data_IF_068234302746
#
_entry.id   IF_068234302746
#
_cell.length_a   1.000
_cell.length_b   1.000
_cell.length_c   1.000
_cell.angle_alpha   90.00
_cell.angle_beta   90.00
_cell.angle_gamma   90.00
#
_symmetry.space_group_name_H-M   'P 1'
#
loop_
_entity.id
_entity.type
_entity.pdbx_description
1 polymer ?
#
# COMPACT_ATOMS: atom_id res chain seq x y z
N UNK A 1 29.97 -37.61 0.78
CA UNK A 1 29.06 -36.83 -0.20
C UNK A 1 27.63 -37.14 -0.44
N UNK A 2 27.17 -37.70 0.97
CA UNK A 2 25.80 -37.26 1.75
C UNK A 2 25.54 -35.95 2.58
N UNK A 3 26.68 -35.93 2.92
CA UNK A 3 26.15 -34.28 3.74
C UNK A 3 26.50 -33.59 3.21
N UNK A 4 26.98 -32.99 2.00
CA UNK A 4 26.99 -32.03 1.18
C UNK A 4 26.16 -31.18 0.29
N UNK A 5 25.09 -32.22 0.16
CA UNK A 5 23.61 -32.03 -0.28
C UNK A 5 22.47 -30.99 0.82
N UNK A 6 23.05 -31.63 1.88
CA UNK A 6 21.81 -30.96 2.96
C UNK A 6 22.33 -29.88 3.17
N UNK A 7 23.42 -29.02 2.78
CA UNK A 7 24.16 -27.48 2.80
C UNK A 7 23.78 -27.05 1.73
N UNK A 8 23.31 -27.43 0.38
CA UNK A 8 22.94 -26.74 -0.53
C UNK A 8 21.26 -26.30 -0.41
N UNK A 9 20.56 -27.75 0.97
CA UNK A 9 19.20 -27.07 0.46
C UNK A 9 18.84 -25.99 1.73
N UNK A 10 19.91 -25.64 2.82
CA UNK A 10 19.49 -24.81 3.60
C UNK A 10 19.61 -22.96 3.12
N UNK A 11 20.45 -23.25 2.04
CA UNK A 11 20.77 -21.67 1.32
C UNK A 11 19.05 -20.95 0.68
N UNK A 12 18.36 -22.08 0.14
CA UNK A 12 16.76 -21.74 -0.48
C UNK A 12 15.96 -21.41 1.27
N UNK A 13 16.40 -20.54 2.37
CA UNK A 13 15.78 -20.35 2.93
C UNK A 13 15.49 -18.83 2.45
N UNK A 14 14.78 -18.02 2.36
CA UNK A 14 14.37 -16.90 2.18
C UNK A 14 13.32 -16.45 1.21
N UNK A 15 12.93 -17.27 0.75
CA UNK A 15 11.39 -16.43 -0.26
C UNK A 15 10.10 -17.18 0.19
N UNK A 16 10.17 -16.54 1.89
CA UNK A 16 8.87 -16.44 2.61
C UNK A 16 7.57 -15.56 1.70
N UNK A 17 6.97 -16.33 0.73
CA UNK A 17 5.78 -15.96 0.17
C UNK A 17 4.58 -15.35 0.73
N UNK A 18 4.79 -13.95 1.36
CA UNK A 18 3.78 -13.37 1.92
C UNK A 18 3.03 -12.72 0.63
N UNK A 19 2.25 -13.43 0.06
CA UNK A 19 1.55 -12.63 -0.89
C UNK A 19 0.37 -11.48 -0.11
N UNK A 20 0.46 -10.88 -0.31
CA UNK A 20 -0.39 -9.74 0.50
C UNK A 20 -1.35 -9.38 -0.31
N UNK A 21 -2.18 -10.83 -0.64
CA UNK A 21 -3.33 -10.69 -1.38
C UNK A 21 -4.79 -9.21 -0.63
N UNK A 22 -4.24 -8.19 -0.97
CA UNK A 22 -5.48 -7.10 -0.86
C UNK A 22 -6.54 -7.03 -1.63
N UNK A 23 -7.71 -7.93 -0.73
CA UNK A 23 -8.81 -7.18 -1.96
C UNK A 23 -8.94 -5.68 -1.24
N UNK A 24 -9.66 -5.14 -2.60
CA UNK A 24 -10.41 -3.65 -2.38
C UNK A 24 -11.55 -3.94 -2.29
N UNK A 25 -12.19 -3.50 -0.98
CA UNK A 25 -14.08 -3.66 -1.69
C UNK A 25 -14.95 -3.10 -2.52
N UNK A 26 -15.29 -3.53 -3.60
CA UNK A 26 -15.71 -2.86 -4.62
C UNK A 26 -16.73 -2.05 -4.66
N UNK A 27 -17.18 -1.57 -3.17
CA UNK A 27 -18.39 -0.32 -2.90
C UNK A 27 -17.52 0.80 -2.99
N UNK A 28 -16.45 0.66 -2.26
CA UNK A 28 -15.65 2.47 -2.75
C UNK A 28 -15.63 2.58 -3.82
N UNK A 29 -14.86 1.69 -4.63
CA UNK A 29 -14.68 2.24 -6.39
C UNK A 29 -15.85 2.79 -7.02
N UNK A 30 -16.97 2.55 -6.84
CA UNK A 30 -17.93 2.76 -7.61
C UNK A 30 -18.52 4.07 -7.52
N UNK A 31 -18.39 4.77 -6.30
CA UNK A 31 -18.55 5.84 -5.48
C UNK A 31 -17.53 7.05 -5.79
N UNK A 32 -15.94 6.52 -6.32
CA UNK A 32 -14.84 7.28 -6.91
C UNK A 32 -15.22 7.70 -8.37
N UNK A 33 -15.83 6.46 -9.21
CA UNK A 33 -14.89 6.56 -10.31
C UNK A 33 -16.35 7.87 -11.13
N UNK A 34 -16.30 8.51 -10.63
CA UNK A 34 -17.46 9.88 -11.88
C UNK A 34 -15.79 10.96 -11.90
N UNK A 35 -15.73 10.86 -12.93
CA UNK A 35 -14.58 11.60 -13.96
C UNK A 35 -14.56 12.85 -13.07
N UNK A 36 -15.29 13.77 -12.41
CA UNK A 36 -15.44 14.88 -11.79
C UNK A 36 -14.88 15.26 -10.15
N UNK A 37 -14.73 13.57 -9.98
CA UNK A 37 -14.03 13.69 -8.48
C UNK A 37 -12.25 13.60 -8.58
N UNK A 38 -12.02 13.46 -9.85
CA UNK A 38 -10.58 13.54 -9.54
C UNK A 38 -9.39 14.15 -8.54
N UNK A 39 -10.31 15.67 -8.30
CA UNK A 39 -9.60 16.20 -7.19
C UNK A 39 -9.44 15.59 -5.76
N UNK A 40 -10.62 14.62 -5.71
CA UNK A 40 -11.30 14.59 -3.99
C UNK A 40 -10.23 14.08 -3.40
N UNK A 41 -10.09 14.15 -2.26
CA UNK A 41 -8.94 13.55 -1.03
C UNK A 41 -9.25 12.68 -1.59
N UNK A 42 -10.50 11.14 -1.51
CA UNK A 42 -10.92 9.87 -1.50
C UNK A 42 -9.88 9.36 -2.67
N UNK A 43 -10.52 10.24 -3.72
CA UNK A 43 -9.71 9.42 -4.95
C UNK A 43 -8.10 9.39 -5.06
N UNK A 44 -7.67 10.69 -4.56
CA UNK A 44 -6.23 10.37 -4.40
C UNK A 44 -5.74 9.59 -3.69
N UNK A 45 -6.15 9.38 -2.20
CA UNK A 45 -5.69 8.13 -1.17
C UNK A 45 -5.77 7.06 -1.78
N UNK A 46 -7.18 6.62 -3.07
CA UNK A 46 -7.28 5.46 -3.67
C UNK A 46 -6.34 5.27 -4.55
N UNK A 47 -5.64 6.26 -5.52
CA UNK A 47 -4.71 6.14 -6.64
C UNK A 47 -3.36 6.22 -6.15
N UNK A 48 -2.66 6.57 -5.05
CA UNK A 48 -1.92 6.52 -3.86
C UNK A 48 -1.79 4.97 -3.52
N UNK A 49 -2.83 4.78 -2.63
CA UNK A 49 -2.80 3.27 -2.64
C UNK A 49 -2.65 1.99 -3.74
N UNK A 50 -3.38 2.36 -5.29
CA UNK A 50 -3.03 1.39 -5.80
C UNK A 50 -1.51 1.93 -6.40
N UNK A 51 -0.65 2.33 -6.53
CA UNK A 51 0.69 3.14 -6.79
C UNK A 51 1.18 2.38 -5.93
N UNK A 52 1.24 2.75 -5.10
CA UNK A 52 1.77 1.94 -3.34
C UNK A 52 2.21 0.56 -3.77
N UNK A 53 0.61 -0.36 -4.05
CA UNK A 53 0.95 -1.53 -4.38
C UNK A 53 1.29 -2.42 -5.41
N UNK A 54 1.08 -0.99 -6.18
CA UNK A 54 2.42 -1.63 -7.50
C UNK A 54 4.05 -1.61 -7.27
N UNK A 55 3.78 -0.81 -6.38
CA UNK A 55 5.65 -0.01 -6.31
C UNK A 55 6.39 -1.43 -5.13
N UNK A 56 5.45 -1.83 -4.57
CA UNK A 56 5.51 -2.61 -3.16
C UNK A 56 5.73 -4.28 -3.98
N UNK A 57 4.88 -4.70 -5.01
CA UNK A 57 5.22 -5.76 -5.67
C UNK A 57 6.87 -5.61 -7.03
N UNK A 58 6.70 -3.94 -7.34
CA UNK A 58 7.72 -4.13 -8.40
C UNK A 58 9.33 -4.42 -7.10
N UNK A 59 9.19 -3.68 -6.04
CA UNK A 59 10.75 -3.72 -5.59
C UNK A 59 10.67 -5.38 -4.70
N UNK A 60 9.56 -6.10 -4.23
CA UNK A 60 9.66 -7.35 -4.08
C UNK A 60 10.87 -7.93 -4.69
N UNK A 61 10.60 -7.88 -6.42
CA UNK A 61 11.71 -8.44 -7.29
C UNK A 61 13.00 -7.54 -7.31
N UNK A 62 12.94 -6.09 -7.10
CA UNK A 62 14.17 -5.46 -7.32
C UNK A 62 14.72 -5.16 -6.28
N UNK A 63 14.83 -5.84 -5.40
CA UNK A 63 15.35 -4.96 -3.75
C UNK A 63 16.55 -4.05 -3.69
N UNK A 64 17.37 -3.34 -4.78
CA UNK A 64 18.86 -2.64 -4.83
C UNK A 64 17.93 -1.36 -5.04
N UNK A 65 16.83 -1.39 -6.12
CA UNK A 65 16.52 -0.22 -6.34
C UNK A 65 16.12 0.67 -5.90
N UNK A 66 17.17 1.70 -5.16
CA UNK A 66 17.17 2.96 -3.84
C UNK A 66 15.90 3.99 -4.86
N UNK A 67 16.27 4.41 -6.01
CA UNK A 67 15.43 5.67 -6.46
C UNK A 67 13.77 5.63 -6.11
N UNK A 68 13.71 4.25 -6.88
CA UNK A 68 12.08 3.66 -6.59
C UNK A 68 11.39 3.76 -5.12
N UNK A 69 12.28 3.30 -4.20
CA UNK A 69 12.35 3.50 -2.92
C UNK A 69 11.97 4.30 -2.09
N UNK A 70 13.06 5.71 -2.75
CA UNK A 70 12.84 7.02 -2.76
C UNK A 70 11.42 7.57 -2.98
N UNK A 71 10.78 7.24 -4.04
CA UNK A 71 9.85 7.64 -4.65
C UNK A 71 8.14 6.73 -4.00
N UNK A 72 8.52 6.13 -3.31
CA UNK A 72 7.23 5.10 -2.90
C UNK A 72 7.36 5.55 -1.17
N UNK A 73 8.55 6.08 -0.56
CA UNK A 73 8.21 6.93 0.95
C UNK A 73 7.78 8.12 0.36
N UNK A 74 8.19 9.06 -0.86
CA UNK A 74 7.32 10.49 -0.66
C UNK A 74 6.33 10.09 -0.91
N UNK A 75 5.20 9.27 -2.09
CA UNK A 75 3.93 8.62 -2.08
C UNK A 75 3.53 8.02 -0.93
N UNK A 76 3.74 7.81 0.07
CA UNK A 76 3.41 7.37 1.80
C UNK A 76 3.20 8.09 2.57
N UNK A 77 4.30 8.90 2.48
CA UNK A 77 3.73 10.50 3.19
C UNK A 77 3.15 11.34 2.81
N UNK A 78 2.91 11.32 1.45
CA UNK A 78 1.73 12.52 0.97
C UNK A 78 0.45 11.99 1.46
N UNK A 79 -0.06 10.52 0.96
CA UNK A 79 -1.14 9.74 1.68
C UNK A 79 -1.32 9.71 2.98
N UNK A 80 -0.55 9.55 3.74
CA UNK A 80 -0.59 9.90 5.25
C UNK A 80 -0.53 11.76 5.52
N UNK A 81 -0.42 12.63 5.11
CA UNK A 81 -0.94 13.81 5.29
C UNK A 81 -2.27 13.65 4.50
N UNK A 82 -2.56 13.26 3.75
CA UNK A 82 -3.98 13.43 3.13
C UNK A 82 -5.28 12.87 4.04
N UNK A 83 -4.63 11.76 4.34
CA UNK A 83 -5.59 11.27 5.97
C UNK A 83 -5.43 12.24 6.75
N UNK A 84 -4.56 12.64 7.64
CA UNK A 84 -4.77 13.35 8.31
C UNK A 84 -5.18 14.56 8.46
N UNK A 85 -5.50 15.27 7.06
CA UNK A 85 -6.30 16.06 6.97
C UNK A 85 -7.78 15.70 6.96
N UNK A 86 -8.24 14.90 6.42
CA UNK A 86 -9.30 13.94 6.51
C UNK A 86 -10.10 13.90 7.73
N UNK A 87 -9.18 13.57 8.56
CA UNK A 87 -9.35 13.03 9.87
C UNK A 87 -9.85 14.65 11.09
N UNK A 88 -8.75 15.37 10.48
CA UNK A 88 -9.11 16.66 11.64
C UNK A 88 -10.29 17.65 10.26
N UNK A 89 -10.93 17.36 9.29
CA UNK A 89 -12.32 18.01 8.41
C UNK A 89 -13.03 16.99 8.62
N UNK A 90 -13.74 15.76 8.57
CA UNK A 90 -14.36 14.68 8.75
C UNK A 90 -14.12 13.46 9.60
N UNK A 91 -14.47 13.12 10.44
CA UNK A 91 -14.11 12.24 11.03
C UNK A 91 -14.85 10.86 10.40
N UNK A 92 -16.30 10.79 9.96
CA UNK A 92 -16.79 9.78 9.44
C UNK A 92 -17.00 9.40 8.32
N UNK A 93 -16.08 10.50 7.48
CA UNK A 93 -15.68 9.98 6.24
C UNK A 93 -14.10 9.26 6.10
N UNK A 94 -13.57 9.83 6.98
CA UNK A 94 -12.28 9.25 7.23
C UNK A 94 -12.07 7.35 8.03
N UNK A 95 -13.22 7.07 8.57
CA UNK A 95 -13.47 6.04 9.41
C UNK A 95 -14.14 5.22 7.77
N UNK A 96 -14.91 5.85 7.26
CA UNK A 96 -15.63 4.99 6.01
C UNK A 96 -13.86 4.68 4.85
N UNK A 97 -13.62 5.71 4.38
CA UNK A 97 -12.32 5.59 3.54
C UNK A 97 -11.26 4.52 4.08
N UNK A 98 -11.21 4.75 5.45
CA UNK A 98 -10.54 3.69 5.95
C UNK A 98 -11.06 2.23 6.24
N UNK A 99 -11.97 2.17 6.16
CA UNK A 99 -12.68 0.61 6.55
C UNK A 99 -12.60 0.04 5.03
N UNK A 100 -12.81 0.68 4.15
CA UNK A 100 -13.07 0.29 2.66
C UNK A 100 -11.55 -0.11 2.23
N UNK A 101 -10.57 0.88 1.98
CA UNK A 101 -9.23 0.85 1.89
C UNK A 101 -8.30 -0.28 2.58
N UNK A 102 -8.71 -0.51 3.83
CA UNK A 102 -7.80 -1.52 4.92
C UNK A 102 -6.71 -0.97 5.25
N UNK A 103 -6.89 0.25 5.21
CA UNK A 103 -5.31 0.79 5.95
C UNK A 103 -5.10 1.38 7.06
N UNK A 104 -3.94 0.90 7.63
CA UNK A 104 -3.87 0.96 8.98
C UNK A 104 -4.17 2.48 10.23
N UNK A 105 -4.95 2.40 10.58
CA UNK A 105 -5.40 3.74 11.25
C UNK A 105 -4.24 4.75 11.37
N UNK A 106 -3.60 5.71 11.24
CA UNK A 106 -3.17 6.78 12.25
C UNK A 106 -3.30 6.98 13.68
N UNK A 107 -2.25 6.90 14.36
CA UNK A 107 -2.11 7.37 15.96
C UNK A 107 -1.88 8.93 15.84
N UNK A 108 -2.95 9.90 15.35
CA UNK A 108 -2.75 11.01 15.89
C UNK A 108 -2.07 11.46 17.36
N UNK A 109 -1.04 11.92 17.80
CA UNK A 109 -0.83 12.18 18.63
C UNK A 109 -1.58 13.32 19.59
#
# INVERSE_FOLDING_TARGET
MALLLLLISKIHICKKRRGIFFMVKNSVISVISQKENRGSVEFQVFSFTTKIRKLTSHLELHKKDSSSQRGLRKILGKRQRLLAYLSKRNRERYKELIGGLNIREIKTR
#
